data_IF_780414914334
#
_entry.id   IF_780414914334
#
_cell.length_a   1.000
_cell.length_b   1.000
_cell.length_c   1.000
_cell.angle_alpha   90.00
_cell.angle_beta   90.00
_cell.angle_gamma   90.00
#
_symmetry.space_group_name_H-M   'P 1'
#
loop_
_entity.id
_entity.type
_entity.pdbx_description
1 polymer ?
#
# COMPACT_ATOMS: atom_id res chain seq x y z
N UNK A 1 22.50 30.84 37.15
CA UNK A 1 23.70 30.48 36.38
C UNK A 1 23.15 29.11 36.17
N UNK A 2 21.97 28.79 36.28
CA UNK A 2 21.49 27.28 35.84
C UNK A 2 20.52 26.63 35.00
N UNK A 3 20.23 27.80 34.09
CA UNK A 3 18.87 27.69 32.98
C UNK A 3 19.20 27.22 31.43
N UNK A 4 20.64 27.82 30.85
CA UNK A 4 21.64 27.66 29.75
C UNK A 4 21.56 25.98 29.29
N UNK A 5 21.65 24.95 30.58
CA UNK A 5 22.47 23.48 30.33
C UNK A 5 21.29 22.31 29.43
N UNK A 6 20.19 22.98 30.10
CA UNK A 6 19.17 21.80 29.51
C UNK A 6 18.64 22.44 28.03
N UNK A 7 18.49 23.05 27.63
CA UNK A 7 18.09 23.53 26.76
C UNK A 7 19.08 23.23 24.98
N UNK A 8 20.66 22.90 25.35
CA UNK A 8 21.33 22.57 24.41
C UNK A 8 21.72 20.99 24.47
N UNK A 9 20.92 20.03 25.36
CA UNK A 9 20.62 18.86 25.47
C UNK A 9 19.73 18.55 24.53
N UNK A 10 18.49 18.98 24.30
CA UNK A 10 17.52 18.95 23.81
C UNK A 10 17.44 18.80 22.28
N UNK A 11 18.08 20.09 21.96
CA UNK A 11 18.29 20.23 20.40
C UNK A 11 19.51 19.81 20.24
N UNK A 12 20.69 18.97 20.42
CA UNK A 12 21.68 18.46 20.46
C UNK A 12 21.30 16.85 19.55
N UNK A 13 20.36 16.45 21.00
CA UNK A 13 19.43 14.69 20.64
C UNK A 13 18.49 14.99 19.42
N UNK A 14 17.88 15.76 19.20
CA UNK A 14 16.99 16.55 17.79
C UNK A 14 18.09 16.01 16.54
N UNK A 15 18.81 16.92 16.64
CA UNK A 15 19.53 17.44 15.13
C UNK A 15 21.06 15.65 15.29
N UNK A 16 21.16 15.16 16.50
CA UNK A 16 21.58 13.63 15.55
C UNK A 16 20.83 12.48 15.46
N UNK A 17 19.74 12.97 15.74
CA UNK A 17 18.60 11.78 15.37
C UNK A 17 18.34 11.96 13.99
N UNK A 18 18.26 13.26 13.48
CA UNK A 18 18.42 13.66 11.82
C UNK A 18 19.21 13.55 11.32
N UNK A 19 20.77 14.08 11.91
CA UNK A 19 21.51 12.94 10.98
C UNK A 19 21.56 11.55 10.76
N UNK A 20 21.15 10.75 11.26
CA UNK A 20 21.06 9.15 11.81
C UNK A 20 20.34 8.29 10.50
N UNK A 21 20.10 9.11 9.98
CA UNK A 21 18.78 8.34 8.91
C UNK A 21 19.09 8.16 7.51
N UNK A 22 19.74 7.54 7.30
CA UNK A 22 20.75 7.03 5.93
C UNK A 22 19.44 6.47 4.93
N UNK A 23 18.41 6.71 5.47
CA UNK A 23 17.32 5.78 4.65
C UNK A 23 15.88 6.12 5.35
N UNK A 24 15.02 6.84 4.13
CA UNK A 24 13.52 6.64 4.76
C UNK A 24 13.27 5.64 5.96
N UNK A 25 12.34 6.05 6.95
CA UNK A 25 11.48 4.79 7.63
C UNK A 25 9.95 4.62 7.30
N UNK A 26 9.80 3.58 7.11
CA UNK A 26 7.76 2.93 6.73
C UNK A 26 7.81 2.13 7.51
N UNK A 27 6.47 2.26 8.27
CA UNK A 27 5.94 2.10 9.16
C UNK A 27 4.73 0.98 8.19
N UNK A 28 4.89 0.07 8.40
CA UNK A 28 3.76 -0.93 7.17
C UNK A 28 3.34 -2.18 7.89
N UNK A 29 2.47 -2.61 7.51
CA UNK A 29 1.90 -4.21 8.10
C UNK A 29 1.44 -4.95 6.45
N UNK A 30 2.28 -6.22 6.54
CA UNK A 30 2.86 -6.77 5.70
C UNK A 30 1.23 -7.35 4.58
N UNK A 31 0.09 -7.71 5.60
CA UNK A 31 -0.79 -7.78 4.78
C UNK A 31 -2.03 -7.05 4.37
N UNK A 32 -1.59 -5.48 4.84
CA UNK A 32 -2.41 -4.02 4.52
C UNK A 32 -2.49 -4.04 2.83
N UNK A 33 -3.78 -3.99 2.24
CA UNK A 33 -3.24 -3.13 0.76
C UNK A 33 -2.47 -1.90 0.81
N UNK A 34 -2.91 -1.36 1.62
CA UNK A 34 -2.42 0.36 0.82
C UNK A 34 -0.73 0.36 1.32
N UNK A 35 -0.27 -0.47 2.36
CA UNK A 35 0.68 -0.60 2.55
C UNK A 35 1.86 -1.85 1.70
N UNK A 36 1.11 -2.55 1.12
CA UNK A 36 1.21 -3.48 -0.12
C UNK A 36 1.46 -2.86 -1.45
N UNK A 37 1.18 -1.81 -1.44
CA UNK A 37 1.20 -1.14 -3.08
C UNK A 37 2.24 -0.03 -2.87
N UNK A 38 2.68 0.50 -1.53
CA UNK A 38 3.36 1.72 -1.38
C UNK A 38 4.83 0.27 -1.34
N UNK A 39 5.01 -0.43 -0.68
CA UNK A 39 6.33 -1.44 -1.10
C UNK A 39 6.60 -1.78 -1.99
N UNK A 40 5.68 -2.16 -2.87
CA UNK A 40 5.66 -2.86 -4.38
C UNK A 40 6.16 -1.32 -5.32
N UNK A 41 5.83 -0.33 -5.07
CA UNK A 41 6.36 0.99 -6.25
C UNK A 41 7.77 1.22 -4.95
N UNK A 42 8.16 1.10 -3.91
CA UNK A 42 9.58 1.39 -3.26
C UNK A 42 10.71 0.53 -4.06
N UNK A 43 10.18 -1.05 -3.87
CA UNK A 43 10.99 -1.61 -4.32
C UNK A 43 11.19 -1.91 -5.83
N UNK A 44 9.80 -1.48 -6.57
CA UNK A 44 10.33 -1.18 -8.28
C UNK A 44 11.18 -0.01 -8.72
N UNK A 45 11.43 0.96 -7.43
CA UNK A 45 11.96 1.98 -7.34
C UNK A 45 13.63 1.83 -7.43
N UNK A 46 13.38 1.18 -6.53
CA UNK A 46 14.91 0.59 -5.69
C UNK A 46 15.27 1.39 -4.42
N UNK A 47 14.05 2.39 -4.24
CA UNK A 47 14.79 3.02 -2.74
C UNK A 47 14.58 1.79 -1.50
N UNK A 48 15.93 1.92 -0.96
CA UNK A 48 15.23 1.12 0.52
C UNK A 48 15.20 2.35 1.55
N UNK A 49 14.10 1.56 1.92
CA UNK A 49 13.87 2.16 3.79
C UNK A 49 13.95 1.29 4.49
N UNK A 50 14.01 1.50 5.86
CA UNK A 50 14.31 0.97 7.57
C UNK A 50 12.38 0.60 7.47
N UNK A 51 12.33 -0.90 7.35
CA UNK A 51 11.41 -1.00 7.74
C UNK A 51 10.81 -1.82 8.94
N UNK A 52 9.26 -0.97 9.13
CA UNK A 52 9.00 -1.14 10.80
C UNK A 52 7.85 -1.74 10.40
N UNK A 53 7.56 -3.52 11.02
CA UNK A 53 6.63 -3.84 10.92
C UNK A 53 5.56 -3.57 11.68
N UNK A 54 4.15 -3.26 12.16
CA UNK A 54 3.34 -2.55 12.55
C UNK A 54 2.58 -3.87 13.44
N UNK A 55 2.48 -4.42 14.54
CA UNK A 55 1.28 -5.31 15.19
C UNK A 55 -0.01 -3.64 15.56
N UNK A 56 -0.57 -4.28 14.48
CA UNK A 56 -2.05 -3.29 14.53
C UNK A 56 -2.76 -3.46 15.66
N UNK A 57 -2.70 -4.50 16.71
CA UNK A 57 -3.08 -4.30 17.91
C UNK A 57 -2.53 -3.63 19.24
N UNK A 58 -1.03 -3.15 18.91
CA UNK A 58 -0.24 -2.70 20.00
C UNK A 58 0.58 -1.57 18.51
N UNK A 59 0.14 -0.41 18.14
CA UNK A 59 0.91 0.50 17.18
C UNK A 59 1.74 1.30 18.13
N UNK A 60 3.13 1.34 17.47
CA UNK A 60 3.95 1.88 18.10
C UNK A 60 3.56 3.71 18.50
N UNK A 61 4.19 3.75 19.43
CA UNK A 61 3.45 5.93 19.65
C UNK A 61 4.51 6.22 18.79
N UNK A 62 5.64 6.21 17.89
CA UNK A 62 5.79 7.36 17.60
C UNK A 62 5.47 7.04 15.93
N UNK A 63 4.84 5.80 15.36
CA UNK A 63 4.16 5.79 14.29
C UNK A 63 2.56 6.93 14.42
N UNK A 64 2.67 6.61 15.90
CA UNK A 64 1.06 7.83 16.02
C UNK A 64 1.35 9.62 15.95
N UNK A 65 2.20 9.72 16.75
CA UNK A 65 3.17 11.57 16.34
C UNK A 65 3.47 11.61 15.24
N UNK A 66 3.54 10.64 14.55
CA UNK A 66 3.96 11.01 12.79
C UNK A 66 2.65 11.37 12.02
N UNK A 67 1.28 10.35 12.49
CA UNK A 67 0.17 10.82 11.84
C UNK A 67 -0.63 10.00 12.72
N UNK A 68 -1.73 10.91 12.84
CA UNK A 68 -2.67 11.16 14.35
C UNK A 68 -4.00 9.87 13.62
N UNK A 69 -3.80 9.57 12.37
CA UNK A 69 -4.51 8.62 11.73
C UNK A 69 -4.78 7.42 12.02
N UNK A 70 -3.30 6.75 12.83
CA UNK A 70 -3.29 5.87 13.10
C UNK A 70 -2.98 4.50 11.87
N UNK A 71 -2.86 4.70 11.02
CA UNK A 71 -3.16 3.48 10.06
C UNK A 71 -1.84 3.79 9.08
N UNK A 72 -1.64 2.59 8.68
CA UNK A 72 -0.48 1.82 8.29
C UNK A 72 -1.01 2.22 6.26
N UNK A 73 0.29 2.26 5.67
CA UNK A 73 1.63 2.44 5.67
C UNK A 73 1.63 4.35 5.94
N UNK A 74 3.22 4.77 7.01
CA UNK A 74 3.53 5.92 6.94
C UNK A 74 4.99 5.88 6.47
N UNK A 75 5.60 6.45 6.07
CA UNK A 75 6.92 7.24 5.39
C UNK A 75 7.18 8.21 6.23
N UNK A 76 8.36 8.16 6.44
CA UNK A 76 9.24 9.74 7.13
C UNK A 76 10.35 9.52 6.13
N UNK A 77 10.66 10.48 5.63
CA UNK A 77 11.76 10.85 5.52
C UNK A 77 12.56 12.19 5.43
N UNK A 78 13.70 12.12 6.79
CA UNK A 78 13.71 13.46 7.08
C UNK A 78 12.60 14.03 7.92
N UNK A 79 12.03 15.73 7.08
CA UNK A 79 11.04 16.25 7.68
C UNK A 79 9.89 15.85 6.77
N UNK A 80 10.19 15.02 5.83
CA UNK A 80 8.71 15.04 5.02
C UNK A 80 7.59 13.72 5.56
N UNK A 81 6.65 13.71 6.15
CA UNK A 81 5.79 12.56 6.49
C UNK A 81 4.95 12.44 5.51
N UNK A 82 4.52 11.16 5.22
CA UNK A 82 3.25 10.79 3.90
C UNK A 82 2.69 9.78 4.31
N UNK A 83 1.81 10.00 4.85
CA UNK A 83 0.55 8.73 5.64
C UNK A 83 -0.35 8.94 4.85
N UNK A 84 -0.66 8.74 3.31
CA UNK A 84 -1.29 8.46 2.22
C UNK A 84 -0.37 7.52 1.83
N UNK A 85 -1.27 6.07 0.95
CA UNK A 85 -0.10 5.25 0.34
C UNK A 85 0.33 5.58 -1.12
N UNK A 86 -0.76 6.18 -1.81
CA UNK A 86 -0.70 6.59 -3.18
C UNK A 86 0.42 7.89 -3.31
N UNK A 87 0.39 8.83 -2.14
CA UNK A 87 1.60 9.80 -2.09
C UNK A 87 2.86 9.14 -2.08
N UNK A 88 2.52 8.37 -0.96
CA UNK A 88 4.39 7.33 -1.30
C UNK A 88 4.32 7.15 -2.48
N UNK A 89 3.37 6.63 -3.25
CA UNK A 89 4.16 5.77 -4.59
C UNK A 89 4.26 7.34 -5.23
N UNK A 90 3.52 8.23 -5.76
CA UNK A 90 3.59 9.33 -6.16
C UNK A 90 5.10 10.13 -5.76
N UNK A 91 5.59 10.31 -4.48
CA UNK A 91 6.66 10.40 -4.08
C UNK A 91 7.87 9.28 -4.63
N UNK A 92 7.72 8.51 -4.67
CA UNK A 92 8.49 7.28 -5.07
C UNK A 92 9.12 7.45 -6.23
N UNK A 93 7.81 7.21 -7.32
CA UNK A 93 7.87 7.53 -8.56
C UNK A 93 8.43 8.46 -9.27
N UNK A 94 8.49 9.91 -8.57
CA UNK A 94 9.00 11.04 -8.77
C UNK A 94 10.86 10.67 -8.95
N UNK A 95 11.06 10.21 -8.25
CA UNK A 95 12.80 9.53 -7.73
C UNK A 95 13.12 8.91 -9.03
N UNK A 96 12.58 7.84 -9.50
CA UNK A 96 12.44 6.86 -10.54
C UNK A 96 11.52 6.47 -10.88
N UNK A 97 11.40 6.19 -12.26
CA UNK A 97 10.15 5.75 -13.00
C UNK A 97 10.50 4.91 -14.15
N UNK A 98 11.41 4.08 -14.24
CA UNK A 98 11.99 3.24 -15.41
C UNK A 98 11.26 2.73 -16.16
N UNK A 99 10.37 1.83 -16.30
CA UNK A 99 9.30 1.90 -17.29
C UNK A 99 8.27 2.65 -17.22
N UNK A 100 7.98 3.71 -16.78
CA UNK A 100 7.38 4.54 -17.08
C UNK A 100 5.90 4.65 -16.36
N UNK A 101 5.60 4.33 -14.98
CA UNK A 101 4.07 3.74 -14.58
C UNK A 101 3.46 4.61 -14.67
N UNK A 102 4.02 6.06 -14.39
CA UNK A 102 3.43 7.49 -14.00
C UNK A 102 2.86 7.93 -15.75
N UNK A 103 1.63 8.22 -16.22
CA UNK A 103 1.64 8.75 -17.35
C UNK A 103 0.59 9.27 -17.49
N UNK A 104 1.44 10.60 -17.99
CA UNK A 104 0.52 12.14 -17.87
C UNK A 104 -0.69 11.96 -18.83
N UNK A 105 -0.89 10.92 -20.00
CA UNK A 105 -1.90 11.04 -20.93
C UNK A 105 -2.91 10.01 -20.31
N UNK A 106 -2.62 9.03 -18.69
CA UNK A 106 -3.63 8.69 -18.63
C UNK A 106 -3.58 8.89 -16.83
N UNK A 107 -3.49 9.81 -16.61
CA UNK A 107 -3.31 10.74 -14.86
C UNK A 107 -4.69 10.32 -14.85
N UNK A 108 -5.85 11.40 -15.64
CA UNK A 108 -7.16 11.34 -15.10
C UNK A 108 -8.12 9.97 -14.47
N UNK A 109 -7.45 9.29 -15.83
CA UNK A 109 -8.19 7.70 -15.77
C UNK A 109 -7.85 6.94 -14.90
N UNK A 110 -6.16 7.25 -14.62
CA UNK A 110 -5.55 6.27 -13.23
C UNK A 110 -5.94 6.75 -11.89
N UNK A 111 -6.14 8.35 -11.76
CA UNK A 111 -6.84 8.97 -10.54
C UNK A 111 -8.40 8.76 -10.36
N UNK A 112 -9.49 8.66 -11.43
CA UNK A 112 -10.63 8.04 -11.55
C UNK A 112 -10.78 6.31 -10.82
N UNK A 113 -9.99 5.64 -11.93
CA UNK A 113 -9.67 4.07 -11.31
C UNK A 113 -9.36 3.99 -9.11
N UNK A 114 -8.16 4.95 -9.02
CA UNK A 114 -7.59 4.59 -7.93
C UNK A 114 -8.79 5.30 -6.47
N UNK A 115 -9.71 6.16 -7.13
CA UNK A 115 -10.77 7.15 -6.28
C UNK A 115 -11.69 5.98 -5.87
N UNK A 116 -12.28 5.76 -7.16
CA UNK A 116 -13.35 4.10 -6.87
C UNK A 116 -12.89 2.98 -6.56
N UNK A 117 -11.59 2.33 -6.23
CA UNK A 117 -11.32 1.61 -5.50
C UNK A 117 -10.89 1.61 -4.36
N UNK A 118 -10.19 2.89 -3.80
CA UNK A 118 -10.13 3.50 -2.56
C UNK A 118 -11.76 4.04 -1.60
N UNK A 119 -12.70 4.45 -2.70
CA UNK A 119 -13.40 4.69 -1.84
C UNK A 119 -14.85 3.14 -1.94
N UNK A 120 -15.84 3.44 -3.42
CA UNK A 120 -16.70 2.56 -3.19
C UNK A 120 -16.24 0.97 -3.47
N UNK A 121 -15.51 0.60 -3.60
CA UNK A 121 -14.89 -1.26 -4.17
C UNK A 121 -14.45 -1.27 -2.56
N UNK A 122 -13.51 -0.63 -2.15
CA UNK A 122 -12.96 -0.82 -0.62
C UNK A 122 -13.83 -0.74 0.50
N UNK A 123 -14.68 -0.20 0.39
CA UNK A 123 -16.38 -0.31 1.37
C UNK A 123 -16.59 -1.43 0.85
N UNK A 124 -17.34 -2.12 -0.13
CA UNK A 124 -17.86 -3.45 -0.62
C UNK A 124 -17.09 -4.33 -0.32
N UNK A 125 -15.86 -4.50 -0.57
CA UNK A 125 -14.51 -5.17 0.17
C UNK A 125 -14.57 -5.25 1.42
N UNK A 126 -14.56 -4.38 2.63
CA UNK A 126 -14.65 -4.70 3.80
C UNK A 126 -15.69 -4.73 4.25
N UNK A 127 -16.90 -5.27 3.98
CA UNK A 127 -18.48 -5.43 4.37
C UNK A 127 -18.08 -6.75 3.73
N UNK A 128 -18.09 -7.13 2.48
CA UNK A 128 -17.63 -8.68 2.24
C UNK A 128 -17.09 -9.58 2.71
N UNK A 129 -15.68 -8.95 3.07
CA UNK A 129 -14.98 -9.51 4.00
C UNK A 129 -14.81 -9.97 5.39
N UNK A 130 -15.69 -8.63 6.17
CA UNK A 130 -15.94 -8.98 7.81
C UNK A 130 -17.33 -9.07 7.75
N UNK A 131 -18.50 -9.57 6.82
CA UNK A 131 -19.73 -9.69 6.57
C UNK A 131 -20.61 -9.95 8.03
N UNK A 132 -19.92 -10.71 9.18
CA UNK A 132 -20.37 -11.11 10.33
C UNK A 132 -20.55 -9.56 10.90
N UNK A 133 -19.81 -8.47 10.85
CA UNK A 133 -19.91 -7.34 11.34
C UNK A 133 -20.92 -6.44 10.36
N UNK A 134 -21.61 -6.71 9.48
CA UNK A 134 -22.53 -5.81 8.54
C UNK A 134 -23.88 -6.76 8.56
N UNK A 135 -24.61 -6.88 9.94
CA UNK A 135 -25.53 -7.54 9.88
C UNK A 135 -26.68 -7.26 8.71
N UNK A 136 -26.93 -6.11 8.22
CA UNK A 136 -28.04 -5.79 7.99
C UNK A 136 -28.08 -6.32 6.03
N UNK A 137 -27.07 -7.03 5.54
CA UNK A 137 -27.05 -7.64 4.39
C UNK A 137 -26.47 -9.01 4.47
N UNK A 138 -26.97 -9.67 3.32
CA UNK A 138 -26.25 -11.10 3.43
C UNK A 138 -24.47 -10.62 2.38
N UNK A 139 -23.50 -11.64 3.02
CA UNK A 139 -21.77 -11.76 2.53
C UNK A 139 -22.17 -11.81 0.80
N UNK A 140 -23.03 -12.17 -0.11
CA UNK A 140 -23.23 -12.51 -1.15
C UNK A 140 -23.70 -11.01 -1.54
N UNK A 141 -24.25 -10.38 -0.67
CA UNK A 141 -25.00 -9.37 -1.24
C UNK A 141 -24.06 -8.10 -1.33
N UNK A 142 -22.84 -7.97 -0.21
CA UNK A 142 -21.66 -6.91 -0.74
C UNK A 142 -20.95 -8.11 -1.52
N UNK A 143 -20.64 -8.87 -1.86
CA UNK A 143 -19.74 -9.31 -2.64
C UNK A 143 -20.46 -8.64 -4.09
N UNK A 144 -21.90 -8.89 -4.39
CA UNK A 144 -22.36 -8.35 -5.48
C UNK A 144 -22.26 -6.40 -6.07
N UNK A 145 -21.86 -6.29 -4.89
CA UNK A 145 -21.29 -4.67 -4.62
C UNK A 145 -20.00 -4.69 -4.98
N UNK A 146 -19.25 -5.13 -4.99
CA UNK A 146 -18.04 -5.70 -4.96
C UNK A 146 -17.95 -5.72 -6.94
N UNK A 147 -18.39 -6.28 -7.29
CA UNK A 147 -18.33 -7.19 -8.62
C UNK A 147 -18.85 -5.85 -9.36
N UNK A 148 -18.89 -4.90 -9.48
CA UNK A 148 -19.59 -3.74 -9.97
C UNK A 148 -18.29 -3.21 -10.96
N UNK A 149 -16.90 -2.90 -9.56
CA UNK A 149 -15.59 -3.02 -10.28
C UNK A 149 -15.23 -4.10 -10.58
N UNK A 150 -15.38 -5.33 -10.46
CA UNK A 150 -14.53 -6.35 -10.80
C UNK A 150 -15.26 -6.28 -12.57
N UNK A 151 -16.29 -6.69 -12.76
CA UNK A 151 -16.31 -6.25 -14.07
C UNK A 151 -16.01 -5.35 -15.07
N UNK A 152 -16.20 -3.79 -14.30
CA UNK A 152 -15.22 -2.33 -15.18
C UNK A 152 -13.56 -3.36 -15.50
N UNK A 153 -13.20 -3.44 -14.30
CA UNK A 153 -11.66 -4.07 -14.56
C UNK A 153 -11.73 -5.18 -15.79
N UNK A 154 -12.48 -5.94 -15.68
CA UNK A 154 -12.31 -7.01 -16.62
C UNK A 154 -12.65 -6.43 -18.05
N UNK A 155 -13.90 -5.60 -18.22
CA UNK A 155 -13.61 -5.04 -19.45
C UNK A 155 -12.54 -4.71 -20.28
N UNK A 156 -11.95 -3.18 -18.64
CA UNK A 156 -10.37 -2.48 -19.63
C UNK A 156 -9.44 -3.74 -20.04
N UNK A 157 -9.25 -4.58 -18.88
CA UNK A 157 -8.38 -5.69 -19.81
C UNK A 157 -8.75 -6.83 -20.98
N UNK A 158 -9.86 -6.69 -21.39
CA UNK A 158 -10.64 -7.26 -22.61
C UNK A 158 -9.47 -6.22 -23.76
N UNK A 159 -9.69 -4.82 -23.67
CA UNK A 159 -8.79 -3.91 -24.80
C UNK A 159 -7.31 -3.89 -24.32
N UNK A 160 -6.89 -4.14 -23.28
CA UNK A 160 -5.62 -3.73 -22.81
C UNK A 160 -5.19 -4.96 -22.09
N UNK A 161 -3.48 -5.21 -22.36
CA UNK A 161 -2.88 -6.10 -21.16
C UNK A 161 -2.90 -5.75 -20.13
N UNK A 162 -3.07 -4.36 -19.66
CA UNK A 162 -3.09 -4.07 -17.97
C UNK A 162 -4.58 -2.98 -18.43
N UNK A 163 -4.71 -2.31 -17.09
CA UNK A 163 -6.02 -1.87 -16.68
C UNK A 163 -6.19 -0.75 -17.24
N UNK A 164 -4.86 0.21 -17.78
CA UNK A 164 -5.37 1.17 -18.72
C UNK A 164 -4.02 1.63 -19.67
N UNK A 165 -3.20 0.45 -19.99
CA UNK A 165 -1.88 0.33 -21.18
C UNK A 165 -2.04 -1.26 -21.54
N UNK A 166 -0.85 -1.74 -22.37
CA UNK A 166 -0.07 -2.81 -22.69
C UNK A 166 1.13 -2.83 -22.09
N UNK A 167 1.37 -1.92 -20.73
CA UNK A 167 2.44 -1.95 -20.04
C UNK A 167 1.59 -1.65 -18.88
N UNK A 168 2.71 -2.01 -17.46
CA UNK A 168 1.91 -1.39 -16.35
C UNK A 168 1.57 -0.12 -15.87
N UNK A 169 0.89 0.08 -15.06
CA UNK A 169 0.79 1.68 -14.92
C UNK A 169 0.41 1.54 -13.23
N UNK A 170 0.45 2.54 -12.83
CA UNK A 170 0.26 3.11 -11.28
C UNK A 170 -1.26 2.64 -10.48
N UNK A 171 -2.25 2.56 -11.66
CA UNK A 171 -3.54 2.22 -11.60
C UNK A 171 -3.42 0.34 -11.33
N UNK A 172 -2.51 0.26 -11.72
CA UNK A 172 -2.35 -1.57 -11.88
C UNK A 172 -1.65 -1.72 -10.55
N UNK A 173 -0.50 -1.14 -10.08
CA UNK A 173 0.05 -1.06 -8.91
C UNK A 173 -0.66 -0.88 -7.12
N UNK A 174 -1.27 0.09 -7.83
CA UNK A 174 -2.38 0.84 -6.83
C UNK A 174 -3.36 -0.40 -6.58
N UNK A 175 -4.29 -0.69 -7.90
CA UNK A 175 -5.56 -1.24 -7.31
C UNK A 175 -5.17 -3.14 -7.14
N UNK A 176 -4.07 -3.84 -7.76
CA UNK A 176 -3.67 -5.25 -7.78
C UNK A 176 -3.83 -5.97 -5.86
N UNK A 177 -3.39 -5.13 -4.80
CA UNK A 177 -3.87 -5.60 -3.54
C UNK A 177 -5.06 -5.76 -2.97
N UNK A 178 -6.01 -4.87 -3.57
CA UNK A 178 -7.03 -4.85 -2.88
C UNK A 178 -8.09 -5.76 -3.96
N UNK A 179 -7.97 -5.85 -4.94
CA UNK A 179 -8.63 -6.97 -5.55
C UNK A 179 -8.11 -8.77 -5.10
N UNK A 180 -6.54 -8.74 -5.11
CA UNK A 180 -6.18 -9.54 -4.12
C UNK A 180 -6.87 -10.39 -2.87
N UNK A 181 -6.94 -8.77 -2.34
CA UNK A 181 -7.57 -8.99 -0.83
C UNK A 181 -9.05 -9.65 -0.92
N UNK A 182 -9.71 -9.17 -2.15
CA UNK A 182 -11.35 -9.51 -2.83
C UNK A 182 -11.42 -11.24 -3.32
N UNK A 183 -10.39 -11.25 -3.90
CA UNK A 183 -10.24 -12.59 -4.74
C UNK A 183 -10.07 -13.60 -3.54
N UNK A 184 -9.45 -13.44 -2.35
CA UNK A 184 -8.79 -14.52 -1.26
C UNK A 184 -10.40 -14.21 -0.16
N UNK A 185 -11.57 -13.73 -0.11
CA UNK A 185 -12.35 -13.73 0.65
C UNK A 185 -12.85 -15.18 0.51
N UNK A 186 -13.18 -15.56 -0.93
CA UNK A 186 -13.91 -17.26 -1.81
C UNK A 186 -13.02 -17.18 -2.62
N UNK A 187 -11.96 -17.67 -3.07
CA UNK A 187 -11.03 -18.16 -3.99
C UNK A 187 -11.82 -19.21 -5.23
N UNK A 188 -12.28 -20.13 -4.57
CA UNK A 188 -13.02 -21.12 -5.41
C UNK A 188 -14.25 -19.95 -6.27
N UNK A 189 -15.08 -19.29 -5.57
CA UNK A 189 -16.05 -18.56 -6.13
C UNK A 189 -15.66 -17.65 -7.48
N UNK A 190 -13.95 -16.95 -6.84
CA UNK A 190 -12.89 -15.94 -7.46
C UNK A 190 -12.65 -16.29 -9.48
N UNK A 191 -12.01 -17.86 -9.31
CA UNK A 191 -11.94 -18.84 -9.62
C UNK A 191 -12.79 -19.45 -11.16
N UNK A 192 -14.11 -19.40 -10.59
CA UNK A 192 -14.76 -19.98 -11.50
C UNK A 192 -15.54 -18.68 -12.17
N UNK A 193 -15.97 -17.60 -11.17
CA UNK A 193 -16.61 -16.62 -12.56
C UNK A 193 -16.18 -15.97 -13.43
N UNK A 194 -16.97 -15.18 -14.08
CA UNK A 194 -16.73 -14.84 -15.43
C UNK A 194 -15.57 -13.83 -15.89
N UNK A 195 -14.89 -13.62 -14.77
CA UNK A 195 -13.95 -12.21 -14.91
C UNK A 195 -12.55 -12.80 -15.46
N UNK A 196 -12.71 -13.55 -16.78
CA UNK A 196 -11.38 -14.47 -17.31
C UNK A 196 -10.18 -13.43 -17.09
N UNK A 197 -10.24 -12.33 -17.85
CA UNK A 197 -9.26 -11.32 -18.28
C UNK A 197 -8.36 -10.36 -16.47
N UNK A 198 -9.46 -10.37 -15.64
CA UNK A 198 -9.07 -10.17 -14.83
C UNK A 198 -8.39 -11.26 -13.26
N UNK A 199 -9.02 -12.35 -13.75
CA UNK A 199 -8.08 -13.53 -13.21
C UNK A 199 -6.48 -13.73 -13.66
N UNK A 200 -6.57 -13.73 -15.51
CA UNK A 200 -5.06 -13.87 -15.20
C UNK A 200 -4.44 -12.36 -15.05
N UNK A 201 -4.80 -11.07 -15.28
CA UNK A 201 -4.53 -10.18 -14.32
C UNK A 201 -3.95 -10.31 -12.66
N UNK A 202 -4.46 -10.88 -12.40
CA UNK A 202 -4.55 -11.01 -10.73
C UNK A 202 -2.98 -11.91 -10.71
N UNK A 203 -3.29 -12.84 -11.65
CA UNK A 203 -2.21 -14.37 -11.16
C UNK A 203 -0.91 -13.96 -11.79
N UNK A 204 -1.30 -13.11 -12.86
CA UNK A 204 0.31 -12.51 -13.41
C UNK A 204 0.73 -11.30 -12.19
N UNK A 205 0.21 -10.84 -11.74
CA UNK A 205 0.94 -9.65 -10.23
C UNK A 205 1.14 -10.91 -8.96
N UNK A 206 0.40 -11.85 -8.79
CA UNK A 206 0.48 -13.02 -7.78
C UNK A 206 1.91 -13.49 -7.85
N UNK A 207 2.09 -14.12 -9.48
CA UNK A 207 3.69 -14.74 -9.36
C UNK A 207 4.58 -13.88 -9.78
N UNK A 208 4.70 -12.91 -9.48
CA UNK A 208 5.58 -11.64 -10.06
C UNK A 208 6.84 -11.69 -9.33
N UNK A 209 8.46 -11.51 -9.26
CA UNK A 209 9.23 -11.24 -8.54
C UNK A 209 8.79 -10.43 -7.47
N UNK A 210 8.30 -9.23 -8.22
CA UNK A 210 8.16 -7.94 -7.44
C UNK A 210 7.31 -8.51 -6.21
N UNK A 211 6.15 -8.76 -6.73
CA UNK A 211 5.31 -9.28 -5.23
C UNK A 211 5.44 -10.03 -3.99
N UNK A 212 6.44 -11.31 -5.15
CA UNK A 212 6.79 -12.23 -4.04
C UNK A 212 7.64 -11.16 -2.70
N UNK A 213 8.82 -10.64 -3.85
CA UNK A 213 9.68 -9.70 -2.35
C UNK A 213 8.81 -9.18 -1.34
N UNK A 214 7.70 -8.62 -1.99
CA UNK A 214 7.41 -7.41 -0.94
C UNK A 214 6.01 -8.30 0.16
N UNK A 215 5.65 -9.44 -0.08
CA UNK A 215 5.56 -10.44 0.58
C UNK A 215 6.13 -10.72 1.85
N UNK A 216 7.79 -10.56 1.66
CA UNK A 216 8.92 -11.03 3.03
C UNK A 216 8.16 -10.43 3.97
N UNK A 217 8.41 -11.56 5.47
CA UNK A 217 7.77 -11.31 6.95
C UNK A 217 8.89 -10.72 7.28
N UNK A 218 8.05 -9.82 8.16
CA UNK A 218 9.53 -9.47 9.25
C UNK A 218 8.35 -9.43 10.46
N UNK A 219 8.97 -9.65 11.56
CA UNK A 219 8.76 -9.67 13.00
C UNK A 219 8.09 -8.50 13.36
N UNK A 220 6.87 -8.01 13.93
CA UNK A 220 6.71 -7.20 14.84
C UNK A 220 7.89 -5.74 15.31
N UNK A 221 7.73 -4.61 14.85
CA UNK A 221 9.03 -3.27 15.14
C UNK A 221 8.88 -3.34 17.15
N UNK A 222 9.94 -3.18 17.20
CA UNK A 222 10.16 -2.50 19.08
C UNK A 222 11.17 -1.71 18.96
N UNK A 223 11.35 -0.30 19.27
CA UNK A 223 12.16 0.61 19.58
C UNK A 223 13.64 0.54 19.91
N UNK A 224 13.58 -1.24 20.56
CA UNK A 224 14.87 -1.21 20.86
C UNK A 224 15.39 -2.39 19.27
N UNK A 225 15.03 -2.62 18.54
CA UNK A 225 15.25 -3.42 17.87
C UNK A 225 16.54 -2.64 16.81
N UNK A 226 17.22 -3.45 16.35
CA UNK A 226 17.83 -2.86 15.32
C UNK A 226 17.57 -3.00 13.65
N UNK A 227 17.65 -1.73 12.94
CA UNK A 227 17.08 -1.49 11.84
C UNK A 227 17.31 -2.47 10.69
N UNK A 228 15.70 -3.01 9.88
CA UNK A 228 15.99 -3.53 9.03
C UNK A 228 15.66 -3.01 8.14
N UNK A 229 15.74 -3.33 6.67
CA UNK A 229 16.29 -2.69 5.51
C UNK A 229 15.26 -3.66 4.44
N UNK A 230 14.44 -3.17 3.45
CA UNK A 230 13.44 -3.09 2.84
C UNK A 230 13.40 -2.19 1.35
N UNK A 231 14.10 -3.18 -0.44
CA UNK A 231 13.97 -4.36 0.10
C UNK A 231 15.76 -5.06 0.49
N UNK A 232 15.62 -5.87 1.03
CA UNK A 232 17.12 -6.91 1.72
C UNK A 232 17.77 -7.18 0.52
#
# INVERSE_FOLDING_TARGET
MFFLGVLIYSWRHTILETELLKHPVLYSFRRCPYAMRARMTLLYVSITVEIREVFLGNKPQAMLELSAKGTVPVLLDGDLILDESVDIMRWALQQSDPQQWLRADLQADTEALIAENDGRFKTALDQYKYWDRFPAESQQHYRQQGEEFLLKLDQLLQANQYLLADTPTLADIAIFPFIRQFAFVDRDWFDQSSYQRLQQWLQHFIDSPLFNQVMHKYPPWQPQDSARFFPS
#
